data_IF_645823926535
#
_entry.id   IF_645823926535
#
_cell.length_a   1.000
_cell.length_b   1.000
_cell.length_c   1.000
_cell.angle_alpha   90.00
_cell.angle_beta   90.00
_cell.angle_gamma   90.00
#
_symmetry.space_group_name_H-M   'P 1'
#
loop_
_entity.id
_entity.type
_entity.pdbx_description
1 polymer ?
#
# COMPACT_ATOMS: atom_id res chain seq x y z
N UNK A 1 35.51 -2.37 68.19
CA UNK A 1 35.46 -1.10 67.84
C UNK A 1 35.53 -1.02 66.34
N UNK A 2 34.18 -1.96 65.67
CA UNK A 2 33.25 -1.09 64.65
C UNK A 2 34.09 -0.05 64.01
N UNK A 3 34.30 -0.62 62.58
CA UNK A 3 32.99 -0.18 61.23
C UNK A 3 33.53 1.06 60.91
N UNK A 4 33.93 1.32 59.03
CA UNK A 4 33.50 1.76 58.24
C UNK A 4 33.90 1.43 56.77
N UNK A 5 33.31 0.84 56.12
CA UNK A 5 33.85 0.72 54.81
C UNK A 5 32.52 1.29 53.92
N UNK A 6 33.27 2.18 53.37
CA UNK A 6 32.67 3.62 52.70
C UNK A 6 32.24 2.94 51.27
N UNK A 7 30.83 2.55 51.07
CA UNK A 7 30.27 1.91 49.64
C UNK A 7 29.88 3.27 48.87
N UNK A 8 30.79 3.58 48.11
CA UNK A 8 30.63 4.29 47.09
C UNK A 8 29.26 4.04 45.72
N UNK A 9 28.39 3.81 46.23
CA UNK A 9 27.03 4.21 45.15
C UNK A 9 27.60 5.09 44.00
N UNK A 10 27.91 4.89 43.01
CA UNK A 10 28.15 5.82 41.10
C UNK A 10 26.63 5.33 41.14
N UNK A 11 25.72 6.31 41.31
CA UNK A 11 24.10 6.34 40.91
C UNK A 11 24.90 6.97 39.25
N UNK A 12 24.51 6.07 38.34
CA UNK A 12 24.39 6.06 36.66
C UNK A 12 22.93 6.40 36.75
N UNK A 13 22.58 8.05 36.71
CA UNK A 13 21.15 8.07 36.24
C UNK A 13 21.24 7.73 34.67
N UNK A 14 20.51 7.27 34.48
CA UNK A 14 20.55 6.87 32.60
C UNK A 14 19.02 7.80 32.39
N UNK A 15 19.58 8.90 31.60
CA UNK A 15 18.59 9.93 31.06
C UNK A 15 18.34 9.22 29.82
N UNK A 16 16.91 8.59 30.14
CA UNK A 16 16.02 8.31 29.00
C UNK A 16 15.63 9.17 28.53
N UNK A 17 16.18 9.74 27.37
CA UNK A 17 15.78 10.44 26.66
C UNK A 17 14.50 10.59 25.83
N UNK A 18 13.51 11.53 26.41
CA UNK A 18 11.75 11.23 25.98
C UNK A 18 12.60 11.20 24.84
N UNK A 19 11.50 10.11 24.02
CA UNK A 19 11.12 10.37 22.47
C UNK A 19 10.00 11.64 22.72
N UNK A 20 10.67 12.50 21.20
CA UNK A 20 9.49 13.32 21.32
C UNK A 20 8.16 12.89 20.88
N UNK A 21 6.78 13.82 21.42
CA UNK A 21 5.98 13.01 21.71
C UNK A 21 4.79 12.66 20.09
N UNK A 22 4.83 11.60 19.45
CA UNK A 22 4.06 11.19 18.51
C UNK A 22 2.86 12.24 17.50
N UNK A 23 3.64 12.73 16.82
CA UNK A 23 2.52 13.89 16.29
C UNK A 23 1.17 13.59 15.89
N UNK A 24 1.62 12.55 15.79
CA UNK A 24 -0.23 12.03 14.89
C UNK A 24 -0.64 10.86 15.67
N UNK A 25 -1.50 11.24 16.89
CA UNK A 25 -1.70 9.73 17.78
C UNK A 25 -3.32 9.21 17.76
N UNK A 26 -3.68 10.06 16.73
CA UNK A 26 -4.80 9.90 16.46
C UNK A 26 -5.26 9.32 14.71
N UNK A 27 -4.26 9.65 14.02
CA UNK A 27 -4.46 9.69 12.63
C UNK A 27 -4.41 7.70 12.20
N UNK A 28 -3.74 6.98 12.66
CA UNK A 28 -3.69 5.90 12.57
C UNK A 28 -3.65 4.39 13.64
N UNK A 29 -4.25 3.72 13.64
CA UNK A 29 -4.01 2.28 14.46
C UNK A 29 -2.18 2.09 15.07
N UNK A 30 -1.51 1.99 13.15
CA UNK A 30 -0.47 2.06 12.49
C UNK A 30 -0.01 2.58 11.54
N UNK A 31 0.62 3.86 11.61
CA UNK A 31 1.73 4.51 10.35
C UNK A 31 3.36 4.42 10.60
N UNK A 32 3.53 4.93 9.15
CA UNK A 32 4.82 5.14 8.76
C UNK A 32 4.95 6.42 7.88
N UNK A 33 5.88 7.33 8.38
CA UNK A 33 5.99 8.11 7.21
C UNK A 33 7.29 8.48 6.73
N UNK A 34 8.10 8.24 5.84
CA UNK A 34 9.38 8.61 4.99
C UNK A 34 9.47 9.66 4.29
N UNK A 35 10.39 10.34 4.41
CA UNK A 35 10.74 11.52 3.15
C UNK A 35 11.95 11.30 2.89
N UNK A 36 11.90 10.91 1.31
CA UNK A 36 13.04 10.34 0.52
C UNK A 36 13.90 9.26 0.64
N UNK A 37 13.02 8.73 1.39
CA UNK A 37 13.24 6.74 1.61
C UNK A 37 13.94 6.70 2.79
N UNK A 38 13.71 7.74 3.95
CA UNK A 38 14.13 7.62 4.79
C UNK A 38 12.87 7.74 6.19
N UNK A 39 12.52 6.82 7.16
CA UNK A 39 11.68 7.06 7.89
C UNK A 39 11.82 8.24 9.29
N UNK A 40 10.88 8.79 8.92
CA UNK A 40 10.84 10.39 10.19
C UNK A 40 9.93 10.12 11.43
N UNK A 41 8.63 9.76 11.29
CA UNK A 41 7.74 9.60 12.34
C UNK A 41 7.14 7.83 11.59
N UNK A 42 6.95 6.95 12.95
CA UNK A 42 6.22 5.95 12.62
C UNK A 42 5.86 5.75 14.16
N UNK A 43 3.82 5.07 14.11
CA UNK A 43 3.54 4.54 15.34
C UNK A 43 2.96 3.31 15.24
N UNK A 44 3.51 2.09 16.08
CA UNK A 44 3.44 0.85 15.96
C UNK A 44 3.27 0.31 14.57
N UNK A 45 4.68 0.23 13.66
CA UNK A 45 5.10 0.46 12.43
C UNK A 45 4.93 -1.39 12.13
N UNK A 46 5.36 -2.19 13.09
CA UNK A 46 5.18 -3.28 13.13
C UNK A 46 3.93 -4.05 13.45
N UNK A 47 2.93 -2.96 14.01
CA UNK A 47 1.62 -4.45 14.33
C UNK A 47 1.20 -4.82 13.14
N UNK A 48 0.93 -5.67 13.34
CA UNK A 48 0.06 -6.36 12.66
C UNK A 48 -1.59 -6.23 12.32
N UNK A 49 -1.92 -5.39 11.34
CA UNK A 49 -3.30 -5.16 10.90
C UNK A 49 -3.72 -5.63 9.50
N UNK A 50 -5.01 -6.32 9.28
CA UNK A 50 -5.54 -6.42 8.10
C UNK A 50 -5.29 -4.95 6.88
N UNK A 51 -4.82 -5.36 5.79
CA UNK A 51 -4.09 -4.71 4.80
C UNK A 51 -5.44 -3.96 3.72
N UNK A 52 -6.37 -4.29 3.76
CA UNK A 52 -7.58 -4.65 2.82
C UNK A 52 -6.84 -4.51 1.38
N UNK A 53 -7.65 -3.92 0.41
CA UNK A 53 -6.82 -3.78 -0.70
C UNK A 53 -5.64 -3.27 -1.22
N UNK A 54 -5.02 -2.42 0.06
CA UNK A 54 -3.31 -2.22 0.04
C UNK A 54 -2.66 -3.83 -0.52
N UNK A 55 -3.04 -4.64 -0.19
CA UNK A 55 -2.19 -5.96 -0.62
C UNK A 55 -2.47 -6.00 -2.27
N UNK A 56 -3.12 -5.23 -2.99
CA UNK A 56 -3.42 -5.49 -4.08
C UNK A 56 -1.82 -4.72 -5.01
N UNK A 57 -1.12 -3.80 -4.15
CA UNK A 57 0.25 -3.44 -4.33
C UNK A 57 1.49 -4.77 -4.15
N UNK A 58 1.24 -5.50 -3.91
CA UNK A 58 1.96 -6.97 -3.83
C UNK A 58 1.54 -7.46 -5.24
N UNK A 59 0.33 -7.93 -5.75
CA UNK A 59 -0.15 -8.16 -6.74
C UNK A 59 0.01 -7.93 -8.39
N UNK A 60 0.32 -6.27 -8.05
CA UNK A 60 1.00 -5.46 -9.38
C UNK A 60 2.49 -5.63 -9.43
N UNK A 61 3.43 -6.00 -7.83
CA UNK A 61 4.56 -5.86 -7.85
C UNK A 61 4.79 -7.55 -8.83
N UNK A 62 4.15 -8.34 -8.11
CA UNK A 62 4.20 -9.70 -9.26
C UNK A 62 4.03 -9.76 -10.49
N UNK A 63 3.00 -8.70 -10.98
CA UNK A 63 2.56 -8.57 -12.26
C UNK A 63 3.49 -7.96 -13.09
N UNK A 64 4.36 -7.15 -12.18
CA UNK A 64 5.22 -6.13 -13.05
C UNK A 64 6.75 -6.92 -13.17
N UNK A 65 6.92 -7.94 -12.35
CA UNK A 65 8.07 -8.73 -12.51
C UNK A 65 8.57 -9.65 -13.52
N UNK A 66 7.48 -9.75 -14.82
CA UNK A 66 7.21 -10.49 -16.09
C UNK A 66 6.41 -9.50 -16.93
N UNK A 67 6.29 -8.48 -17.08
CA UNK A 67 5.69 -6.89 -17.24
C UNK A 67 5.72 -7.25 -19.07
N UNK A 68 4.74 -7.65 -19.79
CA UNK A 68 4.59 -7.47 -20.67
C UNK A 68 3.17 -7.21 -20.65
N UNK A 69 2.95 -5.25 -20.75
CA UNK A 69 1.79 -4.44 -21.29
C UNK A 69 0.68 -5.25 -21.81
N UNK A 70 1.02 -5.11 -23.24
CA UNK A 70 0.33 -6.06 -24.34
C UNK A 70 -0.21 -7.34 -24.37
N UNK A 71 0.44 -8.21 -23.49
CA UNK A 71 0.00 -9.39 -22.98
C UNK A 71 -1.71 -9.78 -22.65
N UNK A 72 -2.26 -10.65 -23.23
CA UNK A 72 -3.78 -10.25 -23.13
C UNK A 72 -4.48 -11.68 -22.03
N UNK A 73 -5.03 -11.04 -21.42
CA UNK A 73 -6.14 -12.18 -20.09
C UNK A 73 -7.21 -12.56 -20.36
N UNK A 74 -7.99 -13.54 -20.19
CA UNK A 74 -8.73 -13.60 -20.43
C UNK A 74 -9.84 -13.91 -19.24
N UNK A 75 -10.75 -12.90 -19.17
CA UNK A 75 -11.71 -13.20 -17.66
C UNK A 75 -12.25 -13.94 -17.47
N UNK A 76 -11.28 -14.74 -16.06
CA UNK A 76 -12.40 -16.33 -15.86
C UNK A 76 -13.50 -16.17 -15.03
N UNK A 77 -14.81 -17.22 -15.30
CA UNK A 77 -16.44 -17.08 -14.45
C UNK A 77 -15.77 -16.66 -12.80
N UNK A 78 -14.67 -17.39 -12.39
CA UNK A 78 -13.72 -16.77 -10.98
C UNK A 78 -13.60 -15.80 -10.68
N UNK A 79 -12.93 -15.10 -11.65
CA UNK A 79 -13.08 -13.08 -11.81
C UNK A 79 -14.20 -12.70 -11.92
N UNK A 80 -14.58 -12.81 -12.46
CA UNK A 80 -16.05 -12.29 -13.17
C UNK A 80 -16.86 -12.19 -12.15
N UNK A 81 -16.73 -13.60 -10.76
CA UNK A 81 -18.06 -13.77 -9.95
C UNK A 81 -17.07 -12.78 -8.43
N UNK A 82 -16.08 -11.88 -8.98
CA UNK A 82 -15.29 -11.51 -7.33
C UNK A 82 -16.15 -10.27 -6.59
N UNK A 83 -16.71 -10.44 -5.84
CA UNK A 83 -16.97 -10.15 -4.69
C UNK A 83 -16.70 -8.51 -4.33
N UNK A 84 -17.32 -7.69 -3.71
CA UNK A 84 -16.93 -6.29 -3.03
C UNK A 84 -16.33 -5.10 -4.19
N UNK A 85 -15.60 -4.39 -4.57
CA UNK A 85 -14.76 -3.44 -5.49
C UNK A 85 -14.46 -4.01 -7.13
N UNK A 86 -15.58 -3.79 -7.90
CA UNK A 86 -15.53 -4.40 -9.29
C UNK A 86 -15.90 -3.40 -10.41
N UNK A 87 -15.40 -3.43 -11.61
CA UNK A 87 -16.20 -3.21 -13.27
C UNK A 87 -16.81 -3.67 -13.41
N UNK A 88 -17.30 -5.22 -13.17
CA UNK A 88 -18.44 -6.16 -13.92
C UNK A 88 -17.73 -6.43 -14.97
N UNK A 89 -16.57 -6.80 -14.89
CA UNK A 89 -16.08 -7.31 -16.43
C UNK A 89 -16.41 -8.85 -16.63
N UNK A 90 -16.83 -8.91 -17.58
CA UNK A 90 -17.81 -10.46 -17.83
C UNK A 90 -16.63 -11.21 -18.09
N UNK A 91 -17.22 -13.01 -17.80
CA UNK A 91 -16.50 -14.02 -18.50
C UNK A 91 -16.12 -14.17 -19.57
N UNK A 92 -15.31 -14.65 -20.05
CA UNK A 92 -14.99 -14.78 -21.48
C UNK A 92 -14.54 -13.42 -22.22
N UNK A 93 -14.32 -12.51 -21.87
CA UNK A 93 -13.76 -10.99 -22.33
C UNK A 93 -12.39 -11.44 -22.31
N UNK A 94 -11.48 -10.47 -23.09
CA UNK A 94 -10.02 -10.01 -23.22
C UNK A 94 -9.67 -8.78 -23.28
N UNK A 95 -8.44 -8.83 -21.92
CA UNK A 95 -7.96 -6.95 -21.88
C UNK A 95 -6.68 -7.38 -21.76
N UNK A 96 -5.97 -6.31 -22.02
CA UNK A 96 -4.29 -6.43 -21.88
C UNK A 96 -4.02 -6.12 -20.52
N UNK A 97 -2.71 -6.81 -19.94
CA UNK A 97 -2.54 -6.53 -18.74
C UNK A 97 -2.02 -5.32 -18.00
N UNK A 98 -1.85 -4.26 -19.16
CA UNK A 98 -1.75 -2.87 -18.52
C UNK A 98 -3.34 -2.33 -18.08
N UNK A 99 -4.27 -2.69 -18.84
CA UNK A 99 -5.78 -2.31 -18.86
C UNK A 99 -6.26 -2.73 -17.02
N UNK A 100 -5.97 -4.15 -16.93
CA UNK A 100 -6.18 -4.84 -15.86
C UNK A 100 -5.07 -4.02 -14.72
N UNK A 101 -3.96 -3.96 -14.87
CA UNK A 101 -3.41 -3.43 -13.62
C UNK A 101 -3.79 -1.76 -13.41
N UNK A 102 -4.34 -1.06 -14.73
CA UNK A 102 -4.98 0.27 -14.30
C UNK A 102 -5.79 -0.03 -13.89
N UNK A 103 -7.25 -0.43 -13.79
CA UNK A 103 -8.46 -1.14 -13.10
C UNK A 103 -8.13 -1.30 -11.88
N UNK A 104 -7.31 -2.24 -11.41
CA UNK A 104 -6.76 -2.85 -10.29
C UNK A 104 -5.93 -1.70 -8.96
N UNK A 105 -4.98 -0.77 -9.65
CA UNK A 105 -4.77 0.07 -8.81
C UNK A 105 -5.90 1.10 -8.69
N UNK A 106 -6.22 1.94 -9.71
CA UNK A 106 -7.05 3.02 -9.63
C UNK A 106 -8.43 2.87 -8.81
N UNK A 107 -9.51 2.31 -9.37
CA UNK A 107 -10.29 1.63 -8.99
C UNK A 107 -10.70 0.44 -7.96
N UNK A 108 -9.38 -0.56 -7.60
CA UNK A 108 -8.96 -1.32 -6.44
C UNK A 108 -10.48 -2.53 -6.98
N UNK A 109 -10.29 -2.68 -8.46
CA UNK A 109 -11.21 -3.60 -9.45
C UNK A 109 -10.73 -4.78 -8.90
N UNK A 110 -11.70 -5.87 -8.03
CA UNK A 110 -11.31 -7.14 -7.31
C UNK A 110 -11.53 -8.01 -8.82
N UNK A 111 -12.60 -8.29 -9.41
CA UNK A 111 -12.19 -9.04 -10.73
C UNK A 111 -11.24 -8.23 -11.75
N UNK A 112 -10.99 -7.04 -12.20
CA UNK A 112 -9.59 -7.23 -13.10
C UNK A 112 -8.18 -8.20 -11.53
N UNK A 113 -8.11 -7.77 -10.37
CA UNK A 113 -7.12 -8.26 -9.94
C UNK A 113 -7.16 -9.57 -9.96
N UNK A 114 -8.13 -10.31 -9.91
CA UNK A 114 -8.49 -11.81 -9.80
C UNK A 114 -7.95 -12.43 -10.81
N UNK A 115 -8.03 -11.79 -12.27
CA UNK A 115 -7.70 -12.49 -13.62
C UNK A 115 -5.85 -12.08 -13.36
N UNK A 116 -5.63 -11.20 -13.11
CA UNK A 116 -4.21 -10.75 -13.58
C UNK A 116 -3.63 -12.12 -12.24
N UNK A 117 -4.04 -11.90 -11.24
CA UNK A 117 -3.09 -13.22 -10.37
C UNK A 117 -3.45 -14.36 -10.95
N UNK A 118 -4.91 -15.08 -11.74
CA UNK A 118 -5.24 -16.09 -12.57
C UNK A 118 -3.88 -16.21 -13.88
N UNK A 119 -3.74 -14.98 -14.39
CA UNK A 119 -2.76 -14.78 -15.36
C UNK A 119 -1.16 -15.02 -15.05
N UNK A 120 -0.87 -14.76 -13.82
CA UNK A 120 0.44 -14.45 -13.60
C UNK A 120 0.99 -16.12 -13.05
N UNK A 121 -0.18 -16.56 -12.38
CA UNK A 121 0.64 -17.89 -12.07
C UNK A 121 -0.72 -19.20 -11.87
N UNK A 122 -1.23 -19.23 -12.85
CA UNK A 122 -2.82 -20.05 -12.98
C UNK A 122 -3.84 -20.14 -11.97
N UNK A 123 -3.91 -19.97 -11.06
CA UNK A 123 -4.55 -20.45 -9.89
C UNK A 123 -4.15 -19.10 -8.51
N UNK A 124 -4.81 -19.23 -7.80
CA UNK A 124 -4.59 -17.86 -6.75
C UNK A 124 -4.18 -18.63 -5.35
N UNK A 125 -4.03 -19.55 -5.37
CA UNK A 125 -2.96 -20.28 -4.47
C UNK A 125 -1.59 -20.27 -4.77
N UNK A 126 -1.25 -20.57 -5.89
CA UNK A 126 0.36 -20.48 -6.55
C UNK A 126 0.45 -19.19 -6.42
N UNK A 127 -0.42 -17.97 -7.06
CA UNK A 127 -0.31 -16.24 -6.77
C UNK A 127 0.15 -16.11 -5.31
N UNK A 128 -0.86 -16.62 -4.14
CA UNK A 128 -0.69 -16.07 -2.98
C UNK A 128 0.62 -17.03 -2.56
N UNK A 129 0.84 -17.87 -2.65
CA UNK A 129 2.26 -18.89 -2.69
C UNK A 129 3.64 -17.95 -2.96
N UNK A 130 3.72 -17.76 -4.05
CA UNK A 130 4.52 -16.37 -5.01
C UNK A 130 4.12 -15.04 -4.12
N UNK A 131 3.56 -14.84 -3.94
CA UNK A 131 3.15 -13.38 -2.99
C UNK A 131 4.28 -13.08 -1.32
N UNK A 132 3.39 -14.28 -1.09
CA UNK A 132 4.81 -14.98 0.72
C UNK A 132 5.94 -15.24 0.15
N UNK A 133 6.46 -15.48 -0.82
CA UNK A 133 7.83 -15.94 -1.11
C UNK A 133 8.42 -14.45 -1.44
N UNK A 134 7.85 -12.92 -1.96
CA UNK A 134 8.68 -11.89 -2.63
C UNK A 134 8.59 -11.20 -1.59
N UNK A 135 6.82 -10.98 -0.61
CA UNK A 135 7.17 -10.62 1.07
C UNK A 135 8.64 -11.22 1.96
N UNK A 136 9.06 -12.47 1.80
CA UNK A 136 10.21 -12.57 2.31
C UNK A 136 11.42 -12.04 1.49
N UNK A 137 11.59 -12.12 0.76
CA UNK A 137 12.93 -11.63 -0.23
C UNK A 137 12.67 -10.15 -0.48
N UNK A 138 11.59 -8.98 0.25
CA UNK A 138 11.63 -8.29 0.86
C UNK A 138 12.28 -7.80 2.09
N UNK A 139 12.05 -9.01 2.33
CA UNK A 139 12.39 -8.65 4.63
C UNK A 139 11.18 -8.26 4.83
N UNK A 140 9.93 -7.97 4.80
CA UNK A 140 8.83 -7.75 5.06
C UNK A 140 7.88 -8.95 6.41
N UNK A 141 8.62 -8.86 7.62
CA UNK A 141 8.67 -9.57 8.48
C UNK A 141 7.57 -10.14 9.23
N UNK A 142 6.43 -8.99 8.99
CA UNK A 142 4.96 -8.94 9.76
C UNK A 142 4.12 -8.89 8.93
N UNK A 143 4.02 -9.56 7.73
CA UNK A 143 3.08 -10.10 6.50
C UNK A 143 3.11 -10.93 5.69
N UNK A 144 1.61 -11.44 5.80
CA UNK A 144 1.21 -12.82 5.66
C UNK A 144 -0.05 -12.58 4.37
N UNK A 145 0.46 -13.01 3.03
CA UNK A 145 -0.93 -12.61 2.18
C UNK A 145 -1.82 -14.08 2.61
N UNK A 146 -3.21 -14.16 2.44
CA UNK A 146 -4.22 -15.06 2.11
C UNK A 146 -4.67 -15.09 0.97
N UNK A 147 -5.12 -14.09 0.25
CA UNK A 147 -5.70 -14.05 -1.17
C UNK A 147 -4.60 -12.82 -1.85
N UNK A 148 -5.17 -12.67 -3.21
CA UNK A 148 -4.66 -11.48 -4.27
C UNK A 148 -5.34 -10.02 -3.98
N UNK A 149 -6.78 -10.26 -3.34
CA UNK A 149 -6.77 -8.35 -3.65
C UNK A 149 -7.58 -7.94 -2.29
N UNK A 150 -7.26 -8.43 -1.25
CA UNK A 150 -7.42 -7.90 0.09
C UNK A 150 -8.82 -7.99 0.95
N UNK A 151 -9.12 -9.22 0.57
CA UNK A 151 -10.59 -9.74 1.52
C UNK A 151 -9.84 -10.01 2.68
N UNK A 152 -11.00 -9.80 3.33
CA UNK A 152 -10.74 -10.05 5.16
C UNK A 152 -10.48 -11.74 5.37
N UNK A 153 -9.34 -11.58 5.48
CA UNK A 153 -8.94 -13.52 5.76
C UNK A 153 -8.29 -14.36 6.94
N UNK A 154 -8.86 -14.59 7.78
CA UNK A 154 -7.35 -15.52 8.94
C UNK A 154 -6.10 -15.67 8.20
N UNK A 155 -5.33 -15.33 9.32
CA UNK A 155 -4.16 -14.71 8.92
C UNK A 155 -3.40 -14.07 7.74
N UNK A 156 -4.76 -12.88 7.03
CA UNK A 156 -4.16 -11.71 6.47
C UNK A 156 -3.68 -10.60 6.68
N UNK A 157 -2.26 -10.42 6.92
CA UNK A 157 -2.26 -9.12 7.63
C UNK A 157 -0.80 -8.50 7.05
N UNK A 158 -0.63 -7.31 7.31
CA UNK A 158 0.57 -6.77 6.86
C UNK A 158 1.19 -5.64 8.10
N UNK A 159 1.90 -4.99 8.25
CA UNK A 159 3.00 -3.76 8.68
C UNK A 159 2.98 -2.71 8.20
N UNK A 160 3.08 -1.35 9.16
CA UNK A 160 2.98 0.27 7.98
C UNK A 160 4.49 -0.26 7.46
N UNK A 161 5.93 -0.43 8.07
CA UNK A 161 6.96 -0.77 7.94
C UNK A 161 6.74 -2.11 6.74
N UNK A 162 5.62 -2.83 6.77
CA UNK A 162 6.43 -3.94 5.32
C UNK A 162 5.94 -3.49 4.58
N UNK A 163 4.62 -2.58 4.82
CA UNK A 163 3.71 -1.63 3.64
C UNK A 163 4.45 -0.94 2.58
N UNK A 164 5.74 0.12 3.85
CA UNK A 164 6.46 0.95 3.07
C UNK A 164 7.67 0.44 2.24
N UNK A 165 8.24 -0.84 2.54
CA UNK A 165 8.71 -1.58 1.75
C UNK A 165 8.56 -1.91 0.62
N UNK A 166 7.43 -2.65 0.28
CA UNK A 166 6.98 -2.59 -0.76
C UNK A 166 6.50 -1.96 -1.53
N UNK A 167 5.86 -0.42 -1.13
CA UNK A 167 5.43 0.58 -1.77
C UNK A 167 7.13 1.07 -1.88
N UNK A 168 8.00 1.12 -1.87
CA UNK A 168 9.41 1.72 -1.98
C UNK A 168 10.24 0.88 -3.19
N UNK A 169 10.01 -0.34 -3.20
CA UNK A 169 10.13 -1.50 -4.35
C UNK A 169 9.45 -1.11 -5.90
N UNK A 170 7.68 -0.90 -5.32
CA UNK A 170 7.15 -0.11 -6.67
C UNK A 170 7.39 0.99 -7.07
N UNK A 171 7.49 1.82 -6.02
CA UNK A 171 8.22 3.23 -6.57
C UNK A 171 9.60 3.30 -7.93
N UNK A 172 10.36 2.16 -7.77
CA UNK A 172 11.27 2.35 -8.71
C UNK A 172 10.94 2.27 -9.93
N UNK A 173 9.70 1.72 -9.93
CA UNK A 173 8.78 1.43 -11.43
C UNK A 173 8.16 2.92 -11.78
N UNK A 174 8.95 3.98 -12.83
CA UNK A 174 8.13 5.16 -13.46
C UNK A 174 6.79 5.03 -14.06
N UNK A 175 6.85 3.77 -14.68
CA UNK A 175 4.90 3.75 -15.27
C UNK A 175 4.08 3.45 -14.52
N UNK A 176 4.45 3.15 -13.12
CA UNK A 176 3.11 2.80 -11.95
C UNK A 176 3.09 4.32 -11.32
N UNK A 177 3.92 4.75 -11.09
CA UNK A 177 3.49 6.38 -10.39
C UNK A 177 2.97 6.81 -11.50
N UNK A 178 3.36 6.75 -13.00
CA UNK A 178 2.23 7.73 -13.74
C UNK A 178 1.16 7.12 -14.06
N UNK A 179 0.96 6.10 -14.05
CA UNK A 179 -0.48 5.27 -13.84
C UNK A 179 -1.22 5.83 -12.44
N UNK A 180 -0.69 5.77 -11.51
CA UNK A 180 -1.48 5.99 -10.13
C UNK A 180 -1.80 7.75 -9.61
N UNK A 181 -0.76 8.17 -10.52
CA UNK A 181 -1.43 10.15 -10.49
C UNK A 181 -2.66 10.36 -11.44
N UNK A 182 -3.15 9.08 -12.53
CA UNK A 182 -4.26 9.12 -13.52
C UNK A 182 -5.81 9.55 -12.69
N UNK A 183 -6.12 10.41 -12.40
CA UNK A 183 -7.47 10.68 -12.13
C UNK A 183 -8.71 9.43 -12.65
N UNK A 184 -8.89 9.79 -13.80
CA UNK A 184 -9.65 8.42 -14.66
C UNK A 184 -8.70 7.21 -15.12
N UNK A 185 -9.74 6.33 -15.49
CA UNK A 185 -9.36 5.56 -16.11
C UNK A 185 -10.46 5.05 -17.00
N UNK A 186 -9.70 4.19 -18.46
CA UNK A 186 -10.84 3.52 -19.47
C UNK A 186 -10.13 2.14 -19.39
N UNK A 187 -10.39 1.13 -19.91
CA UNK A 187 -10.43 -0.34 -20.35
C UNK A 187 -11.39 -0.65 -21.48
N UNK A 188 -11.04 -1.62 -22.63
CA UNK A 188 -12.06 -1.78 -23.40
C UNK A 188 -11.86 -3.25 -23.46
N UNK A 189 -12.81 -4.37 -23.44
CA UNK A 189 -12.53 -5.32 -24.30
C UNK A 189 -12.39 -5.37 -25.57
N UNK A 190 -11.55 -6.55 -25.88
CA UNK A 190 -10.61 -6.83 -27.41
C UNK A 190 -11.44 -7.58 -28.09
N UNK A 191 -12.45 -8.12 -28.10
CA UNK A 191 -13.22 -9.34 -28.18
C UNK A 191 -15.06 -8.87 -28.21
N UNK A 192 -14.86 -7.23 -27.45
CA UNK A 192 -16.33 -7.39 -27.39
C UNK A 192 -16.48 -5.79 -27.49
N UNK A 193 -17.58 -5.14 -27.81
CA UNK A 193 -17.46 -3.63 -27.82
C UNK A 193 -18.53 -3.47 -26.49
N UNK A 194 -17.54 -3.69 -25.36
CA UNK A 194 -17.42 -3.44 -24.02
C UNK A 194 -16.74 -2.28 -23.56
N UNK A 195 -16.77 -0.81 -22.67
CA UNK A 195 -15.99 -0.39 -22.48
C UNK A 195 -16.55 0.01 -21.04
N UNK A 196 -15.40 0.49 -20.33
CA UNK A 196 -15.37 0.35 -18.83
C UNK A 196 -15.09 1.63 -17.99
N UNK A 197 -15.52 2.60 -18.02
CA UNK A 197 -14.75 4.06 -17.23
C UNK A 197 -14.80 4.04 -15.97
N UNK A 198 -13.49 4.52 -15.42
CA UNK A 198 -13.60 4.20 -13.75
C UNK A 198 -13.28 5.66 -13.20
N UNK A 199 -13.47 5.93 -11.72
CA UNK A 199 -12.38 7.07 -11.19
C UNK A 199 -11.19 6.09 -10.33
N UNK A 200 -10.16 7.52 -10.37
CA UNK A 200 -8.61 7.32 -9.51
C UNK A 200 -9.90 6.90 -7.78
N UNK A 201 -9.46 6.08 -6.98
CA UNK A 201 -10.61 5.94 -5.51
C UNK A 201 -9.28 6.77 -4.45
N UNK A 202 -7.71 7.17 -4.65
CA UNK A 202 -7.04 7.77 -4.17
C UNK A 202 -8.13 9.18 -3.87
N UNK A 203 -8.68 10.14 -3.23
CA UNK A 203 -9.10 11.29 -3.31
C UNK A 203 -8.30 12.28 -3.39
N UNK A 204 -6.63 12.34 -2.92
CA UNK A 204 -5.58 12.80 -3.20
C UNK A 204 -5.18 13.35 -4.36
N UNK A 205 -5.64 12.98 -5.45
CA UNK A 205 -5.02 12.37 -6.95
C UNK A 205 -6.24 13.91 -7.38
N UNK A 206 -5.23 14.84 -8.42
CA UNK A 206 -6.32 16.11 -8.79
C UNK A 206 -6.52 17.18 -7.81
N UNK A 207 -6.67 16.78 -6.10
CA UNK A 207 -6.92 17.84 -5.29
C UNK A 207 -5.93 17.71 -4.65
N UNK A 208 -4.90 16.90 -4.12
CA UNK A 208 -3.47 17.40 -3.03
C UNK A 208 -2.13 18.08 -3.95
N UNK A 209 -1.84 18.98 -3.68
CA UNK A 209 -0.76 18.90 -4.67
C UNK A 209 0.61 18.54 -4.29
N UNK A 210 1.25 17.76 -5.95
CA UNK A 210 2.49 16.73 -5.72
C UNK A 210 1.62 15.11 -5.45
N UNK A 211 0.52 15.26 -5.03
CA UNK A 211 0.42 13.16 -5.18
C UNK A 211 0.39 12.64 -6.43
N UNK A 212 0.65 11.68 -6.25
CA UNK A 212 1.09 10.81 -7.53
C UNK A 212 0.58 9.27 -7.49
N UNK A 213 -0.34 8.63 -5.87
CA UNK A 213 -0.38 7.51 -5.45
C UNK A 213 -0.63 7.46 -4.36
N UNK A 214 -0.73 5.85 -3.50
CA UNK A 214 -0.49 4.95 -4.70
C UNK A 214 -1.94 4.27 -4.79
N UNK A 215 -2.59 3.71 -2.86
CA UNK A 215 -3.58 2.75 -3.09
C UNK A 215 -4.12 3.29 -1.49
N UNK A 216 -5.73 2.85 -1.99
CA UNK A 216 -6.39 2.98 -1.14
C UNK A 216 -7.42 1.68 -0.46
N UNK A 217 -7.50 0.89 1.10
CA UNK A 217 -8.07 0.10 1.24
C UNK A 217 -9.26 0.28 2.11
N UNK A 218 -10.02 -0.46 2.26
CA UNK A 218 -11.02 -0.66 3.19
C UNK A 218 -12.03 -1.94 3.60
N UNK A 219 -12.16 -2.36 4.11
CA UNK A 219 -12.95 -3.62 5.06
C UNK A 219 -13.46 -3.74 6.25
N UNK A 220 -14.57 -4.15 6.70
CA UNK A 220 -14.82 -4.16 7.99
C UNK A 220 -13.84 -4.39 8.94
N UNK A 221 -13.24 -5.14 8.98
CA UNK A 221 -11.85 -5.74 9.75
C UNK A 221 -10.64 -5.10 10.13
N UNK A 222 -10.30 -4.25 8.10
CA UNK A 222 -9.21 -3.31 8.35
C UNK A 222 -8.88 -2.16 8.75
N UNK A 223 -10.91 -1.69 8.39
CA UNK A 223 -10.88 0.10 8.55
C UNK A 223 -10.33 0.78 7.97
N UNK A 224 -9.57 1.87 7.10
CA UNK A 224 -9.99 2.51 6.29
C UNK A 224 -8.41 2.66 6.51
N UNK A 225 -7.67 1.79 5.19
CA UNK A 225 -6.42 2.05 5.39
C UNK A 225 -5.65 3.04 3.71
N UNK A 226 -4.51 3.19 4.02
CA UNK A 226 -4.23 4.21 2.68
C UNK A 226 -2.25 4.10 2.69
N UNK A 227 -2.38 4.05 1.16
CA UNK A 227 -0.71 4.52 0.79
C UNK A 227 -0.36 5.53 0.02
N UNK A 228 -0.18 6.78 0.38
CA UNK A 228 -0.17 7.84 -0.17
C UNK A 228 1.37 8.54 -0.74
N UNK A 229 1.75 9.23 -1.32
CA UNK A 229 2.92 9.23 -2.34
C UNK A 229 2.85 10.80 -2.82
N UNK A 230 3.56 11.64 -2.60
CA UNK A 230 3.47 12.83 -3.10
C UNK A 230 4.90 13.41 -3.01
N UNK A 231 5.09 14.04 -4.42
CA UNK A 231 6.64 14.73 -4.33
C UNK A 231 6.17 16.31 -4.74
N UNK A 232 7.24 17.54 -3.87
CA UNK A 232 7.12 18.69 -4.21
C UNK A 232 8.57 19.18 -4.00
N UNK A 233 8.91 19.87 -4.85
CA UNK A 233 10.34 20.94 -5.08
C UNK A 233 11.08 19.66 -4.36
N UNK A 234 11.64 18.65 -5.49
CA UNK A 234 12.45 17.46 -5.25
C UNK A 234 12.52 16.54 -4.03
N UNK A 235 11.71 16.90 -2.93
CA UNK A 235 11.14 16.54 -1.63
C UNK A 235 9.86 15.04 -2.26
N UNK A 236 10.49 13.59 -1.71
CA UNK A 236 9.50 12.95 -1.93
C UNK A 236 9.02 12.37 -0.24
N UNK A 237 7.29 12.53 -0.41
CA UNK A 237 6.67 12.05 1.18
C UNK A 237 6.23 10.78 0.79
N UNK A 238 6.43 9.77 1.31
CA UNK A 238 5.27 8.38 1.63
C UNK A 238 5.18 7.89 2.43
N UNK A 239 3.65 8.08 2.91
CA UNK A 239 2.70 7.77 4.05
C UNK A 239 2.11 6.79 3.69
N UNK A 240 2.31 5.61 4.99
CA UNK A 240 1.60 4.30 5.03
C UNK A 240 0.74 4.16 6.21
N UNK A 241 -0.52 3.97 6.16
CA UNK A 241 -1.42 4.42 7.43
C UNK A 241 -2.45 3.03 7.43
N UNK A 242 -2.74 2.34 8.22
CA UNK A 242 -3.37 1.05 8.52
C UNK A 242 -4.47 1.38 9.72
N UNK A 243 -5.55 1.14 9.58
CA UNK A 243 -6.69 1.25 10.67
C UNK A 243 -7.00 3.05 11.02
N UNK A 244 -6.69 3.58 10.06
CA UNK A 244 -6.88 5.34 9.55
C UNK A 244 -8.50 5.54 10.24
N UNK A 245 -8.12 6.94 11.09
CA UNK A 245 -9.91 7.83 10.99
C UNK A 245 -10.17 8.76 10.19
N UNK A 246 -9.75 9.70 10.00
CA UNK A 246 -10.38 10.65 8.78
C UNK A 246 -9.44 10.49 7.61
N UNK A 247 -9.02 9.56 7.46
CA UNK A 247 -7.79 9.36 6.13
C UNK A 247 -7.13 9.93 5.17
N UNK A 248 -8.24 10.61 4.99
CA UNK A 248 -7.90 12.03 3.47
C UNK A 248 -7.63 13.01 4.20
N UNK A 249 -7.84 13.08 5.26
CA UNK A 249 -8.26 14.52 5.76
C UNK A 249 -6.49 14.88 6.63
N UNK A 250 -6.43 13.78 7.54
CA UNK A 250 -5.24 13.25 8.44
C UNK A 250 -4.06 12.79 7.14
N UNK A 251 -4.08 12.64 6.18
CA UNK A 251 -3.10 12.46 5.13
C UNK A 251 -2.99 13.61 4.81
N UNK A 252 -3.66 14.66 4.32
CA UNK A 252 -3.10 15.66 3.48
C UNK A 252 -1.98 16.74 4.65
N UNK A 253 -2.68 16.74 6.30
CA UNK A 253 -2.27 17.13 6.90
C UNK A 253 -1.08 16.85 7.27
N UNK A 254 -0.79 15.93 7.76
CA UNK A 254 0.89 14.87 7.42
C UNK A 254 1.88 15.01 6.61
N UNK A 255 1.08 15.23 5.34
CA UNK A 255 2.44 15.37 3.99
C UNK A 255 2.32 16.45 4.31
N UNK A 256 1.66 17.51 4.54
CA UNK A 256 1.99 19.43 4.55
C UNK A 256 2.92 19.12 5.67
N UNK A 257 2.61 18.72 6.83
CA UNK A 257 3.80 18.87 7.55
C UNK A 257 5.23 18.30 7.33
N UNK A 258 5.31 16.53 7.24
CA UNK A 258 6.42 15.93 6.53
C UNK A 258 7.12 17.06 5.38
N UNK A 259 6.37 17.70 4.62
CA UNK A 259 7.12 18.56 3.52
C UNK A 259 7.64 20.16 4.39
N UNK A 260 7.01 20.34 5.34
CA UNK A 260 7.45 21.31 6.12
C UNK A 260 8.69 21.26 7.00
N UNK A 261 8.99 20.08 7.61
CA UNK A 261 9.70 19.71 8.26
C UNK A 261 11.07 19.38 6.92
N UNK A 262 10.84 18.71 6.27
CA UNK A 262 12.00 18.50 5.38
C UNK A 262 12.86 19.71 4.20
N UNK A 263 11.68 20.61 4.59
CA UNK A 263 12.50 22.32 4.05
C UNK A 263 13.23 23.06 5.41
N UNK A 264 12.96 22.32 6.36
CA UNK A 264 13.70 23.20 7.64
C UNK A 264 15.15 21.83 8.19
N UNK A 265 14.87 21.25 7.70
CA UNK A 265 16.66 20.61 7.37
C UNK A 265 17.37 20.84 6.33
N UNK A 266 17.02 21.54 5.02
CA UNK A 266 18.00 22.27 4.25
C UNK A 266 18.20 23.23 4.49
#
# INVERSE_FOLDING_TARGET
MRLLLGLLLSCHALLALAQPPDPFPEAASAYRIEIDGKPVWERQASRRLPPASLTKLMTALLVLDGYRPQAVATISRTAATATGSRLGLRSGDTFRIEDLLAATLLHSANDACRALAEHVAGDEARFVRRMNRRARELGMKDTRFANACGHDAPNHYSSARDLALLAGELLKQRALLELTARQHGKISALNAPREYRFTNKNALIGRYRGALGLKTGYTSKAGKCLIAYAERDHVRVLLVMLHGGERWWDAADILDIAFDHARQLR
#
